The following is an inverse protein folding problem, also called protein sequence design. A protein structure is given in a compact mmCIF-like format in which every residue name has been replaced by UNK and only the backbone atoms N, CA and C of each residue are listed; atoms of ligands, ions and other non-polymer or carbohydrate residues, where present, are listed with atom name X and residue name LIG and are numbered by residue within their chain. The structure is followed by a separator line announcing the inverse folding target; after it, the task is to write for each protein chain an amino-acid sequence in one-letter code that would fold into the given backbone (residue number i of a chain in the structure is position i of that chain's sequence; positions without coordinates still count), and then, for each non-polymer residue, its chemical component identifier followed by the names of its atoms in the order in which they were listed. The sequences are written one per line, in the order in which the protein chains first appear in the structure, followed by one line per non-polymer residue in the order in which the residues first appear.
data_IF_020081317443
#
_entry.id   IF_020081317443
#
_cell.length_a   1.000
_cell.length_b   1.000
_cell.length_c   1.000
_cell.angle_alpha   90.00
_cell.angle_beta   90.00
_cell.angle_gamma   90.00
#
_symmetry.space_group_name_H-M   'P 1'
#
loop_
_entity.id
_entity.type
_entity.pdbx_description
1 polymer ?
#
# COMPACT_ATOMS: atom_id res chain seq x y z
N UNK A 1 7.17 8.70 -19.29
CA UNK A 1 6.19 9.95 -19.97
C UNK A 1 5.14 9.68 -18.74
N UNK A 2 5.42 10.74 -17.94
CA UNK A 2 4.24 11.04 -16.99
C UNK A 2 2.98 11.60 -17.70
N UNK A 3 1.99 10.97 -17.12
CA UNK A 3 0.95 11.63 -18.02
C UNK A 3 0.47 12.05 -16.62
N UNK A 4 0.26 13.86 -16.56
CA UNK A 4 -0.51 14.64 -15.57
C UNK A 4 -1.98 14.22 -15.72
N UNK A 5 -2.69 13.86 -14.66
CA UNK A 5 -4.03 14.31 -14.56
C UNK A 5 -4.42 15.35 -15.19
N UNK A 6 -4.92 15.15 -16.65
CA UNK A 6 -5.50 16.56 -17.12
C UNK A 6 -7.00 16.93 -15.71
N UNK A 7 -6.81 17.54 -15.23
CA UNK A 7 -7.78 18.25 -14.50
C UNK A 7 -9.17 18.97 -15.62
N UNK A 8 -9.81 17.83 -16.26
CA UNK A 8 -10.80 18.45 -17.24
C UNK A 8 -11.99 18.76 -16.26
N UNK A 9 -11.99 19.86 -15.76
CA UNK A 9 -12.73 21.30 -15.14
C UNK A 9 -14.72 20.24 -15.38
N UNK A 10 -14.70 19.38 -14.57
CA UNK A 10 -16.18 19.20 -15.21
C UNK A 10 -17.28 20.17 -15.03
N UNK A 11 -17.50 20.31 -15.70
CA UNK A 11 -18.93 21.57 -15.96
C UNK A 11 -19.71 21.51 -14.94
N UNK A 12 -19.54 22.59 -14.54
CA UNK A 12 -20.71 22.88 -12.54
C UNK A 12 -21.97 22.30 -13.19
N UNK A 13 -22.55 22.52 -13.90
CA UNK A 13 -23.81 21.85 -14.51
C UNK A 13 -23.91 20.27 -14.85
N UNK A 14 -22.96 19.82 -14.98
CA UNK A 14 -22.63 18.19 -14.49
C UNK A 14 -22.97 17.73 -12.95
N UNK A 15 -22.46 18.33 -12.45
CA UNK A 15 -22.55 18.06 -10.85
C UNK A 15 -23.82 17.98 -10.41
N UNK A 16 -24.70 19.49 -10.88
CA UNK A 16 -26.21 19.84 -10.68
C UNK A 16 -27.42 19.01 -10.85
N UNK A 17 -26.73 18.79 -12.36
CA UNK A 17 -27.77 17.56 -13.12
C UNK A 17 -27.40 15.87 -12.16
N UNK A 18 -26.24 15.30 -11.78
CA UNK A 18 -26.14 14.47 -11.11
C UNK A 18 -26.72 14.26 -9.16
N UNK A 19 -26.49 15.36 -8.73
CA UNK A 19 -27.20 15.37 -8.02
C UNK A 19 -29.04 15.56 -8.01
N UNK A 20 -29.37 16.42 -8.80
CA UNK A 20 -30.92 16.08 -9.46
C UNK A 20 -31.28 14.87 -9.46
N UNK A 21 -30.49 14.18 -10.71
CA UNK A 21 -30.85 12.72 -10.87
C UNK A 21 -31.00 11.88 -9.72
N UNK A 22 -29.98 12.00 -8.70
CA UNK A 22 -30.12 11.25 -7.36
C UNK A 22 -30.60 11.62 -6.53
N UNK A 23 -31.34 12.62 -6.23
CA UNK A 23 -32.63 12.94 -5.56
C UNK A 23 -32.20 14.00 -4.44
N UNK A 24 -30.73 14.41 -4.53
CA UNK A 24 -30.26 15.14 -3.30
C UNK A 24 -30.28 16.74 -3.57
N UNK A 25 -31.71 16.73 -3.72
CA UNK A 25 -31.97 18.04 -3.54
C UNK A 25 -31.98 19.24 -2.79
N UNK A 26 -31.98 18.44 -1.28
CA UNK A 26 -31.77 18.96 -0.14
C UNK A 26 -30.58 18.73 0.94
N UNK A 27 -29.68 17.84 0.18
CA UNK A 27 -28.31 17.46 0.87
C UNK A 27 -27.29 18.84 0.74
N UNK A 28 -26.78 19.08 1.81
CA UNK A 28 -25.65 19.79 2.02
C UNK A 28 -24.24 19.54 1.14
N UNK A 29 -23.85 20.29 0.41
CA UNK A 29 -22.83 20.18 -0.81
C UNK A 29 -21.52 20.34 0.73
N UNK A 30 -20.85 19.74 0.92
CA UNK A 30 -19.28 20.24 1.41
C UNK A 30 -17.90 19.83 0.83
N UNK A 31 -17.39 20.69 0.35
CA UNK A 31 -15.99 20.87 -0.52
C UNK A 31 -14.82 19.90 0.30
N UNK A 32 -14.99 20.83 1.54
CA UNK A 32 -13.90 20.78 2.60
C UNK A 32 -13.83 19.48 3.15
N UNK A 33 -15.05 18.69 3.64
CA UNK A 33 -14.98 17.73 4.60
C UNK A 33 -16.29 16.63 4.01
N UNK A 34 -15.90 16.28 2.73
CA UNK A 34 -17.43 15.70 2.12
C UNK A 34 -17.55 14.56 3.00
N UNK A 35 -18.44 13.61 3.35
CA UNK A 35 -19.37 12.49 3.90
C UNK A 35 -19.54 11.24 2.95
N UNK A 36 -19.33 11.76 1.75
CA UNK A 36 -20.28 10.83 0.87
C UNK A 36 -18.67 11.35 -0.32
N UNK A 37 -18.12 10.98 -1.37
CA UNK A 37 -17.25 11.19 -2.49
C UNK A 37 -18.12 10.50 -3.31
N UNK A 38 -17.99 11.05 -4.62
CA UNK A 38 -18.93 10.15 -5.69
C UNK A 38 -17.99 11.15 -6.84
N UNK A 39 -17.38 9.78 -7.66
CA UNK A 39 -16.46 9.94 -8.77
C UNK A 39 -17.57 9.67 -9.98
N UNK A 40 -16.90 10.95 -11.20
CA UNK A 40 -17.39 10.99 -12.54
C UNK A 40 -15.99 10.32 -13.51
N UNK A 41 -16.62 9.33 -13.76
CA UNK A 41 -14.82 8.60 -15.03
C UNK A 41 -15.74 8.91 -16.11
N UNK A 42 -14.93 9.25 -17.06
CA UNK A 42 -15.42 9.76 -18.76
C UNK A 42 -14.23 9.37 -19.22
N UNK A 43 -14.62 7.97 -20.15
CA UNK A 43 -13.64 7.08 -21.36
C UNK A 43 -14.02 7.66 -22.49
N UNK A 44 -13.13 8.67 -23.11
CA UNK A 44 -12.77 9.17 -24.26
C UNK A 44 -12.52 8.11 -25.59
N UNK A 45 -13.46 8.57 -26.69
CA UNK A 45 -11.98 8.22 -27.45
C UNK A 45 -11.33 9.26 -28.16
N UNK A 46 -11.07 9.36 -29.54
CA UNK A 46 -9.87 10.18 -30.15
C UNK A 46 -11.10 11.67 -30.02
N UNK A 47 -11.99 11.60 -30.07
CA UNK A 47 -13.07 12.53 -30.55
C UNK A 47 -14.18 12.28 -29.46
N UNK A 48 -14.74 11.37 -29.45
CA UNK A 48 -15.91 11.63 -28.32
C UNK A 48 -15.74 10.92 -27.52
N UNK A 49 -17.18 11.27 -26.40
CA UNK A 49 -17.27 10.38 -25.30
C UNK A 49 -18.07 9.05 -25.08
N UNK A 50 -17.66 7.92 -24.57
CA UNK A 50 -17.89 6.62 -24.93
C UNK A 50 -18.85 6.03 -24.07
N UNK A 51 -17.79 6.13 -23.10
CA UNK A 51 -18.59 5.86 -21.25
C UNK A 51 -18.72 6.71 -20.61
N UNK A 52 -19.41 6.56 -19.44
CA UNK A 52 -19.64 7.20 -18.38
C UNK A 52 -19.89 6.79 -17.17
N UNK A 53 -18.78 6.28 -16.15
CA UNK A 53 -18.81 5.84 -14.89
C UNK A 53 -18.94 6.92 -13.73
N UNK A 54 -20.18 6.14 -12.76
CA UNK A 54 -20.26 7.08 -11.76
C UNK A 54 -20.62 6.06 -10.64
N UNK A 55 -19.85 6.17 -9.34
CA UNK A 55 -19.65 5.68 -8.47
C UNK A 55 -18.81 6.35 -7.18
N UNK A 56 -20.08 5.84 -6.02
CA UNK A 56 -19.34 6.29 -4.83
C UNK A 56 -18.03 5.73 -4.54
N UNK A 57 -16.96 6.08 -3.55
CA UNK A 57 -15.99 6.30 -3.05
C UNK A 57 -16.27 5.33 -2.01
N UNK A 58 -16.07 4.34 -1.91
CA UNK A 58 -15.78 2.79 -1.11
C UNK A 58 -14.72 2.81 -0.02
N UNK A 59 -13.52 3.23 -0.78
CA UNK A 59 -12.04 3.24 -0.25
C UNK A 59 -11.10 3.42 -0.96
N UNK A 60 -10.23 4.45 -0.28
CA UNK A 60 -8.93 4.51 -0.52
C UNK A 60 -7.53 3.16 -0.95
N UNK A 61 -6.71 3.02 -1.55
CA UNK A 61 -5.33 2.44 -1.50
C UNK A 61 -4.39 3.12 -0.24
N UNK A 62 -3.58 2.25 0.17
CA UNK A 62 -3.03 2.49 1.47
C UNK A 62 -1.32 3.15 0.69
N UNK A 63 -1.39 3.91 -0.65
CA UNK A 63 -0.33 3.98 -1.58
C UNK A 63 1.06 4.80 0.02
N UNK A 64 0.66 5.50 0.30
CA UNK A 64 1.38 6.19 1.47
C UNK A 64 2.23 5.30 2.19
N UNK A 65 2.12 3.96 2.03
CA UNK A 65 3.41 2.60 2.70
C UNK A 65 4.35 2.70 2.60
N UNK A 66 4.86 2.89 0.85
CA UNK A 66 6.20 2.85 0.67
C UNK A 66 6.72 3.88 0.88
N UNK A 67 6.38 5.22 1.57
CA UNK A 67 7.38 6.00 1.59
C UNK A 67 7.48 5.67 3.39
N UNK A 68 6.46 5.62 4.24
CA UNK A 68 6.46 5.03 5.40
C UNK A 68 7.45 3.91 5.89
N UNK A 69 7.84 3.15 4.60
CA UNK A 69 8.80 1.76 4.91
C UNK A 69 9.61 1.71 3.50
N UNK A 70 10.03 3.20 3.47
CA UNK A 70 11.20 3.46 2.71
C UNK A 70 12.56 2.94 3.32
N UNK A 71 13.65 2.53 2.26
CA UNK A 71 14.64 1.66 2.41
C UNK A 71 15.53 2.62 3.50
N UNK A 72 15.47 3.89 3.60
CA UNK A 72 16.78 4.77 4.51
C UNK A 72 16.10 4.97 5.91
N UNK A 73 14.87 4.45 6.15
CA UNK A 73 14.42 4.86 7.21
C UNK A 73 14.74 2.70 8.05
N UNK A 74 14.99 1.76 7.59
CA UNK A 74 15.42 0.49 7.76
C UNK A 74 16.48 0.25 9.21
N UNK A 75 16.28 -0.38 10.32
CA UNK A 75 17.55 -0.17 10.86
C UNK A 75 18.49 -1.51 10.05
N UNK A 76 18.48 -2.07 9.03
CA UNK A 76 19.53 -2.98 8.15
C UNK A 76 18.97 -2.33 7.13
N UNK A 77 19.53 -1.98 5.88
CA UNK A 77 20.02 -2.37 4.55
C UNK A 77 20.74 -3.10 4.07
N UNK A 78 20.33 -4.10 3.34
CA UNK A 78 21.40 -5.01 2.60
C UNK A 78 21.54 -4.82 1.12
N UNK A 79 22.55 -5.46 0.49
CA UNK A 79 22.94 -4.68 -1.13
C UNK A 79 21.65 -5.04 -1.65
N UNK A 80 21.16 -6.09 -1.95
CA UNK A 80 19.51 -6.49 -2.26
C UNK A 80 18.49 -6.26 -2.00
N UNK A 81 17.71 -4.89 -1.59
CA UNK A 81 16.38 -4.83 -0.92
C UNK A 81 15.76 -4.43 -1.38
N UNK A 82 14.54 -5.56 -1.67
CA UNK A 82 13.19 -4.93 -2.50
C UNK A 82 12.77 -3.93 -2.18
N UNK A 83 12.56 -3.39 -2.76
CA UNK A 83 11.64 -2.08 -2.92
C UNK A 83 10.30 -2.17 -2.22
N UNK A 84 9.71 -1.24 -1.30
CA UNK A 84 8.34 -1.17 -0.10
C UNK A 84 7.10 -0.98 -1.31
N UNK A 85 7.25 -0.98 -1.92
CA UNK A 85 5.96 -0.84 -3.26
C UNK A 85 5.75 -1.71 -3.73
N UNK A 86 6.95 -2.76 -4.19
CA UNK A 86 6.61 -4.29 -4.64
C UNK A 86 6.60 -5.14 -3.50
N UNK A 87 7.01 -5.24 -2.29
CA UNK A 87 7.00 -5.62 -1.28
C UNK A 87 5.41 -5.63 -0.50
N UNK A 88 4.97 -4.56 -0.46
CA UNK A 88 3.39 -4.35 -0.27
C UNK A 88 2.48 -5.46 -1.41
N UNK A 89 2.61 -5.31 -2.80
CA UNK A 89 1.96 -5.53 -3.65
C UNK A 89 2.13 -7.15 -3.19
N UNK A 90 3.19 -7.60 -3.53
CA UNK A 90 3.45 -9.29 -3.11
C UNK A 90 2.67 -9.53 -1.89
N UNK A 91 2.92 -8.83 -0.87
CA UNK A 91 1.60 -9.46 0.81
C UNK A 91 0.46 -9.09 0.22
N UNK A 92 -0.13 -8.07 -0.87
CA UNK A 92 -1.77 -8.45 -1.19
C UNK A 92 -1.69 -9.80 -2.35
N UNK A 93 -0.76 -9.78 -3.09
CA UNK A 93 -1.03 -11.35 -3.97
C UNK A 93 -1.29 -12.51 -3.05
N UNK A 94 -0.51 -12.56 -1.72
CA UNK A 94 0.14 -13.36 -1.18
C UNK A 94 -1.54 -14.22 -0.21
N UNK A 95 -2.25 -12.27 0.12
CA UNK A 95 -3.54 -11.73 0.75
C UNK A 95 -2.72 -12.49 2.43
N UNK A 96 -2.09 -11.97 2.30
CA UNK A 96 -1.47 -11.48 4.09
C UNK A 96 -2.29 -11.01 4.92
N UNK A 97 -3.05 -11.51 6.29
CA UNK A 97 -4.11 -11.29 6.95
C UNK A 97 -3.58 -11.49 8.40
N UNK A 98 -4.41 -11.18 9.12
CA UNK A 98 -4.85 -11.64 10.19
C UNK A 98 -5.28 -13.06 10.54
N UNK A 99 -4.13 -14.36 11.22
CA UNK A 99 -4.79 -15.54 11.21
C UNK A 99 -3.91 -16.02 10.06
N UNK A 100 -3.02 -15.85 9.57
CA UNK A 100 -2.33 -16.31 8.27
C UNK A 100 -0.71 -16.32 8.57
N UNK A 101 -0.21 -17.19 8.20
CA UNK A 101 0.96 -17.58 8.13
C UNK A 101 1.80 -17.36 7.01
N UNK A 102 2.99 -16.22 6.79
CA UNK A 102 3.96 -16.36 5.41
C UNK A 102 5.32 -16.67 5.62
N UNK A 103 5.49 -17.47 4.68
CA UNK A 103 6.86 -18.06 4.92
C UNK A 103 7.85 -17.26 3.87
N UNK A 104 8.76 -16.96 3.48
CA UNK A 104 9.77 -16.67 2.39
C UNK A 104 10.86 -17.50 2.67
N UNK A 105 11.19 -18.22 1.86
CA UNK A 105 12.75 -19.22 1.84
C UNK A 105 13.87 -18.30 1.59
N UNK A 106 14.03 -17.32 1.20
CA UNK A 106 15.12 -16.25 1.23
C UNK A 106 14.59 -14.89 0.98
N UNK A 107 14.44 -14.91 2.18
CA UNK A 107 13.74 -13.37 2.88
C UNK A 107 14.43 -12.34 3.10
N UNK A 108 16.22 -12.14 2.81
CA UNK A 108 17.17 -11.33 2.80
C UNK A 108 17.06 -10.46 4.32
N UNK A 109 16.99 -9.51 3.78
CA UNK A 109 16.73 -8.02 4.89
C UNK A 109 14.91 -8.11 5.24
N UNK A 110 14.49 -8.80 4.67
CA UNK A 110 12.78 -9.16 5.41
C UNK A 110 11.96 -8.29 4.83
N UNK A 111 11.87 -7.21 3.70
CA UNK A 111 11.02 -6.63 2.92
C UNK A 111 9.75 -6.91 2.85
N UNK A 112 9.40 -7.96 2.37
CA UNK A 112 8.08 -9.06 2.36
C UNK A 112 7.26 -9.09 3.61
N UNK A 113 8.32 -10.06 4.82
CA UNK A 113 7.77 -10.72 5.61
C UNK A 113 7.56 -9.37 6.27
N UNK A 114 7.93 -7.82 6.61
CA UNK A 114 7.60 -6.68 7.12
C UNK A 114 6.48 -5.95 6.29
N UNK A 115 5.99 -6.21 4.97
CA UNK A 115 4.80 -5.92 4.52
C UNK A 115 3.32 -6.80 4.47
N UNK A 116 4.11 -7.93 4.83
CA UNK A 116 3.22 -9.02 5.14
C UNK A 116 2.51 -9.63 6.46
N UNK A 117 3.28 -9.03 7.73
CA UNK A 117 2.85 -8.38 8.89
C UNK A 117 2.67 -7.36 9.29
N UNK A 118 2.82 -6.24 8.63
CA UNK A 118 1.85 -4.83 8.11
C UNK A 118 0.47 -5.08 8.27
N UNK A 119 -0.11 -6.25 6.79
CA UNK A 119 -1.57 -6.52 7.18
C UNK A 119 -1.83 -7.87 8.38
N UNK A 120 -1.22 -7.68 9.62
CA UNK A 120 -0.91 -8.51 10.86
C UNK A 120 -1.26 -10.16 10.74
N UNK A 121 0.04 -10.66 9.40
CA UNK A 121 0.17 -12.52 9.55
C UNK A 121 1.06 -12.78 10.37
N UNK A 122 1.66 -13.39 10.88
CA UNK A 122 2.36 -13.96 11.39
C UNK A 122 3.67 -14.34 9.99
N UNK A 123 4.81 -14.12 10.29
CA UNK A 123 5.78 -14.32 9.21
C UNK A 123 6.98 -15.20 9.37
N UNK A 124 7.51 -15.72 9.03
CA UNK A 124 8.77 -16.88 8.69
C UNK A 124 9.55 -16.50 7.93
N UNK A 125 11.36 -16.38 8.10
CA UNK A 125 11.88 -16.43 6.99
C UNK A 125 13.08 -17.24 7.52
N UNK A 126 13.75 -17.53 5.85
CA UNK A 126 14.93 -18.45 6.01
C UNK A 126 15.93 -17.74 5.01
N UNK A 127 17.09 -17.68 5.12
CA UNK A 127 18.09 -16.69 4.96
C UNK A 127 19.54 -17.45 4.92
N UNK A 128 20.30 -17.92 3.74
CA UNK A 128 21.62 -18.57 4.31
C UNK A 128 22.81 -17.66 4.74
N UNK A 129 22.68 -16.48 4.59
CA UNK A 129 23.65 -15.73 4.68
C UNK A 129 23.59 -15.45 6.65
N UNK A 130 24.15 -15.70 7.44
CA UNK A 130 24.17 -15.59 8.73
C UNK A 130 23.99 -13.95 9.01
N UNK A 131 24.98 -13.36 8.48
CA UNK A 131 24.82 -11.78 8.55
C UNK A 131 23.84 -11.05 8.30
N UNK A 132 22.98 -11.20 6.67
CA UNK A 132 21.77 -11.09 6.65
C UNK A 132 20.67 -11.34 7.47
N UNK A 133 20.72 -12.38 7.80
CA UNK A 133 19.51 -13.23 8.47
C UNK A 133 19.36 -12.51 9.88
N UNK A 134 21.05 -12.04 10.49
CA UNK A 134 21.24 -11.63 11.90
C UNK A 134 21.24 -9.75 11.54
N UNK A 135 20.75 -9.59 10.55
CA UNK A 135 20.95 -7.89 10.59
C UNK A 135 22.49 -7.20 11.11
N UNK A 136 23.72 -8.65 11.11
CA UNK A 136 24.74 -8.06 11.16
C UNK A 136 25.58 -7.00 10.09
N UNK A 137 26.09 -5.67 10.21
CA UNK A 137 27.05 -5.33 9.40
C UNK A 137 27.71 -3.78 9.59
N UNK A 138 27.88 -3.19 8.54
CA UNK A 138 28.66 -1.79 9.12
C UNK A 138 27.72 -0.43 9.24
N UNK A 139 26.09 -0.54 9.22
CA UNK A 139 25.05 0.14 9.16
C UNK A 139 24.18 -0.71 10.14
N UNK A 140 24.28 -1.72 10.90
CA UNK A 140 23.24 -2.13 11.72
C UNK A 140 23.31 -1.06 12.55
N UNK A 141 21.93 -0.11 13.15
CA UNK A 141 22.00 0.53 14.26
C UNK A 141 21.70 -0.76 14.85
N UNK A 142 22.39 -0.84 16.21
CA UNK A 142 22.48 -2.69 17.23
C UNK A 142 21.48 -2.31 18.17
N UNK A 143 19.95 -2.32 17.81
CA UNK A 143 18.75 -3.37 18.50
C UNK A 143 17.88 -4.06 17.71
N UNK A 144 18.02 -5.07 17.80
CA UNK A 144 17.24 -6.53 17.20
C UNK A 144 15.79 -6.13 18.19
N UNK A 145 15.11 -5.13 18.27
CA UNK A 145 14.16 -5.01 19.25
C UNK A 145 13.06 -4.21 18.59
N UNK A 146 13.17 -4.05 17.11
CA UNK A 146 12.48 -3.41 16.38
C UNK A 146 11.15 -3.33 15.22
N UNK A 147 11.60 -4.90 15.52
CA UNK A 147 10.24 -6.06 14.46
C UNK A 147 9.89 -6.40 15.00
N UNK A 148 9.86 -6.55 16.86
CA UNK A 148 8.65 -7.16 17.67
C UNK A 148 8.38 -6.43 18.32
N UNK A 149 7.83 -5.11 18.12
CA UNK A 149 7.36 -3.83 19.27
C UNK A 149 5.92 -3.20 18.34
N UNK A 150 6.24 -3.30 17.18
CA UNK A 150 5.28 -2.63 16.00
C UNK A 150 4.31 -3.30 15.64
N UNK A 151 4.64 -4.68 15.86
CA UNK A 151 3.51 -5.65 15.52
C UNK A 151 3.27 -6.85 16.03
N UNK A 152 2.03 -6.60 16.50
CA UNK A 152 1.50 -7.98 17.57
C UNK A 152 1.45 -9.43 17.36
N UNK A 153 2.70 -9.48 16.51
CA UNK A 153 2.77 -11.14 15.64
C UNK A 153 4.27 -11.61 15.58
N UNK A 154 4.38 -13.04 16.33
CA UNK A 154 5.48 -13.23 15.94
C UNK A 154 6.83 -13.47 15.09
N UNK A 155 8.32 -13.42 14.59
CA UNK A 155 8.93 -13.05 13.92
C UNK A 155 9.88 -13.69 13.66
N UNK A 156 9.76 -15.05 13.04
CA UNK A 156 11.10 -15.95 13.53
C UNK A 156 11.67 -15.44 11.86
N UNK A 157 13.57 -15.09 11.93
CA UNK A 157 14.03 -15.61 10.39
C UNK A 157 15.02 -17.06 11.33
N UNK A 158 15.36 -17.40 10.78
CA UNK A 158 16.34 -18.86 10.72
C UNK A 158 17.32 -18.54 9.93
N UNK A 159 18.84 -19.15 10.03
CA UNK A 159 19.88 -19.38 9.10
C UNK A 159 19.24 -20.36 8.80
N UNK A 160 19.52 -20.91 6.96
CA UNK A 160 19.43 -22.19 7.00
C UNK A 160 20.92 -22.38 7.11
N UNK A 161 21.21 -23.35 7.87
CA UNK A 161 22.53 -24.23 7.95
C UNK A 161 23.00 -24.94 6.49
#
# INVERSE_FOLDING_TARGET
MSKTPVFVEIPYFLFLKIGEALGFQESQVNLSSPRNVFYVIEEFDSVSLQKLYFGKLVGCGQWKLKNHYSLPSRCYIGNTTMDPELSFLQANIAQADNGRLVLDPFCGTGGILLAAAHFGAAVLGSEISYHIARAKGKHSNLFYRILLHFLRVPFYAFCAA
#
